data_IF_993465283711
#
_entry.id   IF_993465283711
#
_cell.length_a   1.000
_cell.length_b   1.000
_cell.length_c   1.000
_cell.angle_alpha   90.00
_cell.angle_beta   90.00
_cell.angle_gamma   90.00
#
_symmetry.space_group_name_H-M   'P 1'
#
loop_
_entity.id
_entity.type
_entity.pdbx_description
1 polymer ?
#
# COMPACT_ATOMS: atom_id res chain seq x y z
N UNK A 1 27.04 0.67 20.29
CA UNK A 1 25.68 2.26 20.83
C UNK A 1 24.97 2.43 20.58
N UNK A 2 23.60 3.34 20.98
CA UNK A 2 22.41 3.12 20.95
C UNK A 2 21.99 4.20 20.35
N UNK A 3 21.58 4.23 19.42
CA UNK A 3 20.58 5.36 18.64
C UNK A 3 19.53 5.81 19.27
N UNK A 4 19.48 7.44 19.47
CA UNK A 4 18.86 8.46 19.92
C UNK A 4 17.00 7.64 19.52
N UNK A 5 16.08 8.35 20.16
CA UNK A 5 15.28 7.65 19.33
C UNK A 5 15.16 8.64 17.96
N UNK A 6 15.55 10.29 17.99
CA UNK A 6 15.21 10.89 16.57
C UNK A 6 16.41 9.96 15.73
N UNK A 7 17.61 9.66 15.62
CA UNK A 7 18.46 8.74 14.65
C UNK A 7 17.41 7.82 14.26
N UNK A 8 16.82 6.93 15.44
CA UNK A 8 16.11 6.18 15.08
C UNK A 8 14.75 6.25 13.98
N UNK A 9 14.48 7.12 14.40
CA UNK A 9 13.17 8.07 13.24
C UNK A 9 13.68 8.73 11.86
N UNK A 10 14.90 8.99 11.97
CA UNK A 10 15.41 9.36 10.78
C UNK A 10 15.68 8.00 9.96
N UNK A 11 16.28 7.05 10.78
CA UNK A 11 16.42 6.43 9.68
C UNK A 11 15.63 5.21 9.56
N UNK A 12 14.50 5.43 10.20
CA UNK A 12 13.20 4.47 9.69
C UNK A 12 12.43 4.78 8.33
N UNK A 13 12.72 7.10 8.41
CA UNK A 13 11.88 7.35 7.33
C UNK A 13 12.81 7.22 5.85
N UNK A 14 14.05 7.05 6.73
CA UNK A 14 15.03 7.02 5.06
C UNK A 14 14.80 6.01 4.16
N UNK A 15 14.18 4.89 4.80
CA UNK A 15 13.55 3.05 3.84
C UNK A 15 12.87 3.95 3.34
N UNK A 16 12.02 4.55 3.29
CA UNK A 16 10.62 4.51 2.60
C UNK A 16 11.30 5.09 1.20
N UNK A 17 10.47 4.22 -0.21
CA UNK A 17 10.90 4.72 -1.00
C UNK A 17 11.13 6.33 -1.53
N UNK A 18 12.47 6.47 -2.17
CA UNK A 18 11.85 7.78 -2.88
C UNK A 18 12.47 8.67 -1.51
N UNK A 19 12.82 8.64 -0.27
CA UNK A 19 13.25 9.40 0.34
C UNK A 19 14.90 9.01 0.82
N UNK A 20 15.72 9.84 1.20
CA UNK A 20 17.04 9.69 1.34
C UNK A 20 17.40 10.30 2.43
N UNK A 21 18.38 9.74 3.37
CA UNK A 21 18.75 10.28 4.28
C UNK A 21 18.53 11.91 5.06
N UNK A 22 19.00 12.75 3.83
CA UNK A 22 18.66 14.18 3.75
C UNK A 22 17.54 14.30 4.01
N UNK A 23 16.20 13.89 3.41
CA UNK A 23 15.04 13.86 3.32
C UNK A 23 14.22 13.26 4.24
N UNK A 24 15.17 12.15 4.94
CA UNK A 24 14.48 11.86 6.33
C UNK A 24 14.27 12.50 7.33
N UNK A 25 16.19 12.90 7.15
CA UNK A 25 16.02 14.15 8.47
C UNK A 25 15.03 15.24 8.69
N UNK A 26 14.98 15.66 7.49
CA UNK A 26 14.29 17.22 6.71
C UNK A 26 12.42 16.74 7.50
N UNK A 27 12.16 15.89 7.22
CA UNK A 27 10.68 15.18 7.84
C UNK A 27 11.09 14.65 9.80
N UNK A 28 11.83 13.99 9.68
CA UNK A 28 12.26 13.92 10.84
C UNK A 28 11.39 15.40 12.19
N UNK A 29 12.89 16.02 11.20
CA UNK A 29 12.61 17.32 12.03
C UNK A 29 11.45 18.14 12.00
N UNK A 30 10.68 18.03 10.59
CA UNK A 30 9.39 18.71 10.68
C UNK A 30 8.42 18.37 11.80
N UNK A 31 8.05 17.35 12.09
CA UNK A 31 7.23 16.11 12.67
C UNK A 31 7.77 16.79 14.29
N UNK A 32 9.16 16.40 14.56
CA UNK A 32 9.43 16.89 16.04
C UNK A 32 8.94 18.15 16.65
N UNK A 33 9.15 19.24 15.47
CA UNK A 33 9.18 20.37 15.79
C UNK A 33 7.58 21.12 16.26
N UNK A 34 6.79 20.20 16.19
CA UNK A 34 5.51 20.66 16.67
C UNK A 34 4.75 19.75 16.50
N UNK A 35 5.17 18.19 17.37
CA UNK A 35 4.63 17.33 17.42
C UNK A 35 3.23 17.25 17.85
N UNK A 36 2.28 17.94 18.34
CA UNK A 36 1.15 17.79 18.46
C UNK A 36 0.40 18.42 16.97
N UNK A 37 0.63 19.35 16.48
CA UNK A 37 0.01 19.35 15.27
C UNK A 37 0.48 18.73 14.03
N UNK A 38 1.81 18.48 14.14
CA UNK A 38 2.40 17.26 12.50
C UNK A 38 2.98 15.97 13.17
N UNK A 39 2.54 15.39 14.06
CA UNK A 39 3.35 14.26 14.72
C UNK A 39 1.96 13.55 15.10
N UNK A 40 1.14 13.94 16.00
CA UNK A 40 0.17 13.42 16.45
C UNK A 40 -0.40 13.07 15.51
N UNK A 41 -1.46 13.82 14.76
CA UNK A 41 -2.48 13.42 13.59
C UNK A 41 -2.12 11.98 12.52
N UNK A 42 -0.50 12.51 12.62
CA UNK A 42 0.25 10.77 11.79
C UNK A 42 0.04 9.74 12.22
N UNK A 43 0.69 10.22 13.60
CA UNK A 43 0.53 8.52 14.01
C UNK A 43 -1.11 7.90 14.68
N UNK A 44 -1.53 8.42 14.80
CA UNK A 44 -3.00 8.22 14.31
C UNK A 44 -3.26 7.32 13.29
N UNK A 45 -3.10 8.34 12.17
CA UNK A 45 -3.93 7.83 10.55
C UNK A 45 -2.64 6.56 10.44
N UNK A 46 -1.88 6.20 11.00
CA UNK A 46 -0.24 5.28 10.88
C UNK A 46 -1.03 3.84 11.43
N UNK A 47 -1.50 4.15 12.85
CA UNK A 47 -2.09 3.25 13.68
C UNK A 47 -3.38 2.39 13.37
N UNK A 48 -4.31 3.37 12.71
CA UNK A 48 -5.64 3.24 12.45
C UNK A 48 -5.10 2.40 10.86
N UNK A 49 -4.71 2.93 9.68
CA UNK A 49 -4.36 1.75 8.92
C UNK A 49 -3.91 0.58 9.21
N UNK A 50 -2.49 0.74 10.06
CA UNK A 50 -2.05 -0.52 10.61
C UNK A 50 -2.82 -1.46 10.85
N UNK A 51 -4.43 -1.34 11.92
CA UNK A 51 -4.94 -1.91 12.21
C UNK A 51 -6.47 -2.64 11.54
N UNK A 52 -6.53 -1.57 10.54
CA UNK A 52 -7.94 -1.80 9.80
C UNK A 52 -7.73 -2.29 8.03
N UNK A 53 -6.13 -1.82 7.54
CA UNK A 53 -6.01 -2.22 6.66
C UNK A 53 -5.37 -3.43 6.47
N UNK A 54 -6.48 -4.11 5.31
CA UNK A 54 -5.33 -5.76 5.08
C UNK A 54 -5.54 -6.15 3.51
N UNK A 55 -4.87 -7.08 2.71
CA UNK A 55 -4.59 -7.15 1.67
C UNK A 55 -6.18 -8.37 1.40
N UNK A 56 -6.62 -8.35 0.18
CA UNK A 56 -7.90 -8.77 -0.42
C UNK A 56 -6.95 -10.27 -0.59
N UNK A 57 -7.38 -11.31 -0.18
CA UNK A 57 -6.87 -12.52 -0.07
C UNK A 57 -7.80 -12.88 -1.50
N UNK A 58 -7.68 -12.18 -2.42
CA UNK A 58 -8.30 -12.74 -4.08
C UNK A 58 -7.52 -12.21 -5.07
N UNK A 59 -7.70 -10.96 -4.71
CA UNK A 59 -6.71 -10.36 -5.85
C UNK A 59 -5.45 -9.08 -5.38
N UNK A 60 -5.38 -9.21 -4.13
CA UNK A 60 -3.95 -8.53 -3.95
C UNK A 60 -4.37 -6.54 -3.47
N UNK A 61 -5.84 -6.70 -3.85
CA UNK A 61 -5.77 -5.17 -3.31
C UNK A 61 -5.68 -4.44 -2.02
N UNK A 62 -5.67 -3.69 -1.59
CA UNK A 62 -5.53 -3.40 -0.22
C UNK A 62 -7.11 -2.64 0.34
N UNK A 63 -7.45 -3.12 1.65
CA UNK A 63 -8.82 -2.52 1.68
C UNK A 63 -9.19 -2.89 2.90
N UNK A 64 -10.15 -2.16 3.88
CA UNK A 64 -10.62 -2.34 4.64
C UNK A 64 -11.77 -3.91 5.37
N UNK A 65 -11.75 -4.57 4.15
CA UNK A 65 -12.49 -6.08 4.03
C UNK A 65 -11.81 -6.77 3.21
N UNK A 66 -12.01 -7.95 2.96
CA UNK A 66 -11.67 -9.29 2.24
C UNK A 66 -12.87 -10.19 2.08
N UNK A 67 -13.17 -10.42 0.76
CA UNK A 67 -12.49 -9.80 -0.12
C UNK A 67 -12.83 -8.26 -0.46
N UNK A 68 -12.17 -7.36 -0.89
CA UNK A 68 -11.99 -6.30 -1.08
C UNK A 68 -13.41 -5.61 -2.08
N UNK A 69 -13.81 -4.60 -1.80
CA UNK A 69 -14.89 -3.96 -2.24
C UNK A 69 -15.06 -3.48 -3.90
N UNK A 70 -13.49 -4.45 -4.42
CA UNK A 70 -13.92 -4.23 -6.42
C UNK A 70 -14.57 -6.44 -6.24
N UNK A 71 -14.04 -6.90 -5.35
CA UNK A 71 -13.99 -8.13 -5.67
C UNK A 71 -15.42 -8.91 -5.07
N UNK A 72 -15.87 -8.00 -4.04
CA UNK A 72 -17.31 -8.26 -3.79
C UNK A 72 -18.21 -8.06 -4.54
N UNK A 73 -18.23 -6.87 -5.45
CA UNK A 73 -18.56 -5.81 -6.16
C UNK A 73 -19.52 -7.32 -6.83
N UNK A 74 -21.15 -7.72 -6.88
CA UNK A 74 -21.88 -8.18 -7.91
C UNK A 74 -22.10 -8.06 -9.34
N UNK A 75 -22.13 -6.73 -9.22
CA UNK A 75 -21.92 -5.82 -10.84
C UNK A 75 -20.97 -5.66 -11.57
N UNK A 76 -19.62 -6.45 -11.19
CA UNK A 76 -18.67 -6.99 -11.96
C UNK A 76 -18.24 -7.80 -12.40
N UNK A 77 -18.08 -7.79 -13.96
CA UNK A 77 -17.42 -8.89 -14.64
C UNK A 77 -16.30 -9.87 -14.16
N UNK A 78 -16.74 -11.18 -13.67
CA UNK A 78 -16.26 -11.92 -13.61
C UNK A 78 -15.02 -12.69 -13.92
N UNK A 79 -16.04 -12.59 -15.58
CA UNK A 79 -14.89 -13.59 -16.38
C UNK A 79 -13.89 -12.76 -16.76
N UNK A 80 -13.43 -11.62 -16.42
CA UNK A 80 -12.64 -10.29 -16.96
C UNK A 80 -11.94 -10.39 -15.89
N UNK A 81 -10.01 -10.87 -16.28
CA UNK A 81 -9.02 -9.97 -14.91
C UNK A 81 -8.59 -9.48 -15.59
N UNK A 82 -7.95 -8.43 -14.81
CA UNK A 82 -6.65 -7.44 -15.21
C UNK A 82 -5.47 -7.44 -14.46
N UNK A 83 -4.61 -8.01 -15.36
CA UNK A 83 -3.61 -8.26 -14.10
C UNK A 83 -2.66 -7.29 -13.98
N UNK A 84 -1.92 -6.89 -13.09
CA UNK A 84 -1.62 -5.64 -12.49
C UNK A 84 -0.15 -5.41 -11.56
N UNK A 85 0.73 -5.06 -12.08
CA UNK A 85 1.43 -5.39 -11.10
C UNK A 85 2.07 -4.72 -9.49
N UNK A 86 1.32 -3.63 -9.48
CA UNK A 86 1.07 -3.32 -8.25
C UNK A 86 -0.52 -2.46 -8.29
N UNK A 87 -0.64 -2.46 -6.37
CA UNK A 87 -1.66 -1.80 -6.18
C UNK A 87 -1.84 -0.73 -6.68
N UNK A 88 -1.18 0.29 -6.96
CA UNK A 88 -1.23 1.47 -7.65
C UNK A 88 -1.71 1.79 -8.65
N UNK A 89 -1.54 0.81 -9.59
CA UNK A 89 -1.76 0.52 -10.82
C UNK A 89 -3.47 0.23 -10.56
N UNK A 90 -3.94 -0.61 -9.68
CA UNK A 90 -5.27 -0.89 -10.19
C UNK A 90 -6.38 0.67 -9.61
N UNK A 91 -4.99 1.44 -8.45
CA UNK A 91 -6.28 2.10 -8.10
C UNK A 91 -6.28 3.05 -9.31
N UNK A 92 -5.18 3.36 -10.18
CA UNK A 92 -5.18 4.41 -11.04
C UNK A 92 -6.52 3.91 -12.19
N UNK A 93 -6.33 2.77 -12.28
CA UNK A 93 -7.39 2.41 -13.37
C UNK A 93 -8.91 2.15 -12.80
N UNK A 94 -8.83 2.29 -11.57
CA UNK A 94 -10.52 2.23 -10.46
C UNK A 94 -10.87 4.11 -10.74
N UNK A 95 -10.28 4.91 -10.82
CA UNK A 95 -9.71 6.28 -11.26
C UNK A 95 -10.85 6.40 -12.16
N UNK A 96 -10.11 5.94 -13.32
CA UNK A 96 -10.63 5.71 -14.84
C UNK A 96 -11.95 5.64 -14.41
N UNK A 97 -12.33 4.68 -13.97
CA UNK A 97 -13.87 4.40 -14.04
C UNK A 97 -13.76 3.47 -15.32
N UNK A 98 -13.56 3.06 -16.38
CA UNK A 98 -13.77 2.22 -17.37
C UNK A 98 -13.99 0.83 -17.28
N UNK A 99 -13.05 0.44 -16.18
CA UNK A 99 -12.59 -0.83 -16.26
C UNK A 99 -13.89 -1.81 -15.27
N UNK A 100 -14.54 -2.55 -15.90
CA UNK A 100 -15.74 -3.25 -15.02
C UNK A 100 -15.11 -4.91 -14.63
N UNK A 101 -13.92 -4.97 -14.82
CA UNK A 101 -13.57 -6.58 -14.24
C UNK A 101 -12.94 -6.85 -13.20
N UNK A 102 -12.07 -7.93 -12.72
CA UNK A 102 -11.52 -8.01 -11.54
C UNK A 102 -10.19 -7.62 -11.57
N UNK A 103 -9.55 -8.01 -10.72
CA UNK A 103 -7.49 -7.57 -11.01
C UNK A 103 -7.04 -8.61 -10.59
N UNK A 104 -5.91 -8.88 -11.20
CA UNK A 104 -5.38 -10.50 -10.16
C UNK A 104 -3.60 -8.67 -9.54
N UNK A 105 -3.24 -8.50 -8.56
CA UNK A 105 -2.25 -7.64 -8.14
C UNK A 105 -1.04 -8.74 -8.29
N UNK A 106 0.14 -8.48 -9.05
CA UNK A 106 0.68 -9.23 -8.42
C UNK A 106 2.11 -8.63 -7.42
N UNK A 107 2.32 -7.73 -7.60
CA UNK A 107 3.43 -7.11 -6.37
C UNK A 107 4.35 -7.97 -6.08
N UNK A 108 5.07 -7.26 -5.19
CA UNK A 108 6.36 -8.16 -5.04
C UNK A 108 6.38 -9.52 -4.30
N UNK A 109 5.78 -9.33 -3.08
CA UNK A 109 5.66 -10.78 -2.56
C UNK A 109 4.92 -12.26 -3.29
N UNK A 110 4.83 -11.68 -4.82
CA UNK A 110 4.28 -12.77 -5.40
C UNK A 110 5.60 -13.53 -5.97
N UNK A 111 6.91 -12.69 -6.51
CA UNK A 111 7.49 -12.98 -7.11
C UNK A 111 7.78 -14.95 -6.48
N UNK A 112 7.29 -14.58 -6.19
CA UNK A 112 7.36 -16.59 -5.46
C UNK A 112 6.60 -16.79 -6.14
N UNK A 113 5.61 -16.88 -6.28
CA UNK A 113 4.67 -18.06 -6.77
C UNK A 113 4.35 -17.44 -7.99
N UNK A 114 5.11 -16.66 -8.08
CA UNK A 114 4.21 -16.17 -10.07
C UNK A 114 4.54 -17.33 -10.76
N UNK A 115 5.22 -17.63 -10.61
CA UNK A 115 5.82 -18.58 -11.31
C UNK A 115 5.14 -19.19 -12.06
N UNK A 116 3.95 -19.98 -11.38
CA UNK A 116 3.29 -20.41 -11.96
C UNK A 116 2.12 -19.43 -12.42
N UNK A 117 1.87 -18.82 -12.18
CA UNK A 117 0.68 -18.02 -11.95
C UNK A 117 0.68 -18.07 -13.34
N UNK A 118 1.21 -17.29 -13.36
CA UNK A 118 1.23 -17.29 -15.09
C UNK A 118 0.04 -17.33 -15.30
N UNK A 119 -0.68 -17.64 -15.36
CA UNK A 119 -1.08 -18.02 -15.60
C UNK A 119 -1.88 -17.36 -16.19
N UNK A 120 -2.49 -17.31 -16.47
CA UNK A 120 -3.00 -17.51 -17.01
C UNK A 120 -4.42 -16.60 -17.28
N UNK A 121 -4.83 -16.08 -16.40
CA UNK A 121 -4.84 -15.16 -16.08
C UNK A 121 -5.55 -14.36 -17.82
N UNK A 122 -5.80 -13.98 -17.78
CA UNK A 122 -5.85 -13.01 -18.86
C UNK A 122 -6.51 -13.08 -19.35
#
# INVERSE_FOLDING_TARGET
MEQSPIDKLINDISKLPGLGRRSAQRIALFLLKNKDKNLSPLIESLNLSYNKIIECSECGNIDMVNPCNICANPKRDKATICVVEDVSDLWTLEKVGFYRGLYNVLGGSLSVSYTHLTLPTT
#
